data_IF_817889089361
#
_entry.id   IF_817889089361
#
_cell.length_a   1.000
_cell.length_b   1.000
_cell.length_c   1.000
_cell.angle_alpha   90.00
_cell.angle_beta   90.00
_cell.angle_gamma   90.00
#
_symmetry.space_group_name_H-M   'P 1'
#
loop_
_entity.id
_entity.type
_entity.pdbx_description
1 polymer ?
#
# COMPACT_ATOMS: atom_id res chain seq x y z
N UNK A 1 -20.72 -0.96 -33.77
CA UNK A 1 -20.88 -1.05 -32.28
C UNK A 1 -19.44 -1.22 -32.23
N UNK A 2 -18.58 -0.10 -31.06
CA UNK A 2 -17.27 -0.28 -30.73
C UNK A 2 -17.43 -0.67 -29.24
N UNK A 3 -16.93 -1.99 -29.55
CA UNK A 3 -16.98 -3.10 -28.30
C UNK A 3 -15.59 -2.51 -27.24
N UNK A 4 -15.79 -1.74 -25.74
CA UNK A 4 -14.61 -1.33 -24.98
C UNK A 4 -13.86 -2.48 -24.84
N UNK A 5 -12.26 -2.48 -24.95
CA UNK A 5 -11.91 -3.62 -24.74
C UNK A 5 -11.71 -3.85 -22.93
N UNK A 6 -11.98 -5.11 -22.48
CA UNK A 6 -11.82 -5.89 -21.23
C UNK A 6 -10.10 -4.97 -20.76
N UNK A 7 -10.17 -3.84 -19.29
CA UNK A 7 -9.02 -3.16 -18.40
C UNK A 7 -8.31 -4.92 -18.39
N UNK A 8 -7.03 -4.47 -18.22
CA UNK A 8 -5.57 -5.92 -18.55
C UNK A 8 -5.38 -5.44 -16.55
N UNK A 9 -4.78 -6.25 -15.89
CA UNK A 9 -4.29 -5.69 -14.70
C UNK A 9 -3.56 -4.93 -14.82
N UNK A 10 -2.71 -5.12 -15.45
CA UNK A 10 -1.69 -3.93 -15.62
C UNK A 10 -1.91 -2.36 -16.51
N UNK A 11 -2.99 -2.33 -17.13
CA UNK A 11 -4.41 -0.99 -17.06
C UNK A 11 -4.63 -0.82 -16.03
N UNK A 12 -5.20 -1.58 -14.91
CA UNK A 12 -5.85 -1.76 -13.81
C UNK A 12 -4.84 -0.51 -12.35
N UNK A 13 -3.52 -0.92 -12.53
CA UNK A 13 -2.59 -0.87 -11.51
C UNK A 13 -2.01 0.52 -11.84
N UNK A 14 -1.89 0.55 -13.20
CA UNK A 14 -1.05 1.67 -14.00
C UNK A 14 -1.83 2.81 -13.93
N UNK A 15 -3.72 2.93 -13.89
CA UNK A 15 -4.61 3.97 -13.63
C UNK A 15 -3.88 4.26 -12.29
N UNK A 16 -3.96 3.47 -10.99
CA UNK A 16 -3.69 4.27 -9.69
C UNK A 16 -2.61 4.78 -9.53
N UNK A 17 -1.22 3.80 -10.40
CA UNK A 17 -0.54 4.38 -9.87
C UNK A 17 0.19 5.90 -10.49
N UNK A 18 -0.45 5.87 -11.76
CA UNK A 18 -0.58 7.42 -12.32
C UNK A 18 -1.39 8.29 -11.18
N UNK A 19 -2.81 8.18 -10.87
CA UNK A 19 -3.33 8.80 -9.72
C UNK A 19 -2.46 9.14 -8.51
N UNK A 20 -1.61 8.34 -8.03
CA UNK A 20 -0.33 8.16 -6.75
C UNK A 20 0.22 9.20 -6.95
N UNK A 21 0.55 9.42 -8.51
CA UNK A 21 2.23 10.67 -9.11
C UNK A 21 1.35 11.58 -9.78
N UNK A 22 0.41 11.90 -9.52
CA UNK A 22 -0.05 13.32 -10.24
C UNK A 22 0.17 14.64 -9.79
N UNK A 23 0.41 14.20 -8.27
CA UNK A 23 1.11 15.20 -7.29
C UNK A 23 1.78 14.89 -6.81
N UNK A 24 2.70 15.72 -5.73
CA UNK A 24 4.14 15.40 -5.52
C UNK A 24 3.63 14.22 -4.02
N UNK A 25 2.97 14.42 -3.44
CA UNK A 25 2.95 13.53 -2.58
C UNK A 25 1.20 13.47 -1.94
N UNK A 26 0.90 11.95 -1.86
CA UNK A 26 -0.19 11.35 -1.64
C UNK A 26 -0.52 11.40 -0.09
N UNK A 27 -1.56 11.88 0.75
CA UNK A 27 -2.13 11.46 1.77
C UNK A 27 -3.44 10.52 1.91
N UNK A 28 -3.68 9.37 2.55
CA UNK A 28 -4.43 8.34 2.88
C UNK A 28 -4.45 8.59 4.36
N UNK A 29 -6.49 8.24 4.50
CA UNK A 29 -6.85 7.80 5.55
C UNK A 29 -7.26 5.96 5.49
N UNK A 30 -7.06 5.13 6.51
CA UNK A 30 -6.91 3.63 6.57
C UNK A 30 -7.43 3.29 7.47
N UNK A 31 -7.90 2.08 7.48
CA UNK A 31 -8.36 1.19 8.21
C UNK A 31 -7.89 -0.74 8.15
N UNK A 32 -7.47 -0.92 9.44
CA UNK A 32 -6.86 -2.27 9.01
C UNK A 32 -7.39 -3.16 9.79
N UNK A 33 -7.95 -4.14 9.33
CA UNK A 33 -8.10 -5.67 9.76
C UNK A 33 -7.67 -6.82 9.71
N UNK A 34 -7.65 -7.76 10.57
CA UNK A 34 -6.68 -8.65 10.56
C UNK A 34 -6.53 -9.44 12.03
N UNK A 35 -6.59 -8.61 13.25
CA UNK A 35 -5.79 -8.94 14.47
C UNK A 35 -7.04 -8.45 15.25
N UNK A 36 -6.44 -8.15 16.40
CA UNK A 36 -7.33 -7.84 17.64
C UNK A 36 -8.73 -6.56 17.48
N UNK A 37 -9.23 -6.41 15.98
CA UNK A 37 -10.02 -5.48 15.87
C UNK A 37 -9.64 -4.47 15.25
N UNK A 38 -10.02 -3.35 14.48
CA UNK A 38 -9.99 -2.50 13.37
C UNK A 38 -8.80 -1.59 14.03
N UNK A 39 -8.16 -1.08 13.53
CA UNK A 39 -7.06 -0.19 13.48
C UNK A 39 -7.20 1.20 12.40
N UNK A 40 -7.42 2.04 12.66
CA UNK A 40 -7.37 3.58 12.08
C UNK A 40 -5.91 3.86 12.22
N UNK A 41 -5.73 4.28 10.71
CA UNK A 41 -4.62 5.37 10.82
C UNK A 41 -4.42 5.74 9.66
N UNK A 42 -3.11 6.67 9.47
CA UNK A 42 -2.94 7.73 8.47
C UNK A 42 -1.35 7.81 7.77
N UNK A 43 -1.18 8.07 6.42
CA UNK A 43 -0.05 8.01 5.79
C UNK A 43 0.20 8.80 4.90
N UNK A 44 1.40 9.64 4.42
CA UNK A 44 1.87 10.30 3.81
C UNK A 44 3.02 9.98 3.28
N UNK A 45 2.34 9.95 1.66
CA UNK A 45 3.65 9.33 0.97
C UNK A 45 3.94 10.43 -0.17
N UNK A 46 5.63 10.44 -0.13
CA UNK A 46 6.28 11.17 -1.35
C UNK A 46 7.57 10.53 -1.77
N UNK A 47 7.01 10.16 -3.21
CA UNK A 47 8.10 9.12 -4.31
C UNK A 47 7.98 7.71 -2.78
N UNK A 48 9.25 7.27 -2.50
CA UNK A 48 9.93 6.64 -1.63
C UNK A 48 9.63 6.58 -0.47
N UNK A 49 9.30 7.78 -0.21
CA UNK A 49 9.24 8.20 1.18
C UNK A 49 8.01 8.25 1.81
N UNK A 50 7.76 7.71 3.25
CA UNK A 50 6.52 7.94 3.70
C UNK A 50 6.33 7.99 5.60
N UNK A 51 5.17 8.63 5.49
CA UNK A 51 5.27 8.70 7.62
C UNK A 51 3.81 8.01 7.75
N UNK A 52 3.82 7.00 8.28
CA UNK A 52 2.59 6.44 8.70
C UNK A 52 2.43 6.51 10.26
N UNK A 53 1.12 6.74 10.64
CA UNK A 53 0.35 6.76 12.03
C UNK A 53 -0.63 5.84 12.66
N UNK A 54 -0.23 5.16 13.35
CA UNK A 54 -1.81 4.29 14.26
C UNK A 54 -1.37 4.93 15.33
N UNK A 55 -2.45 4.33 16.51
CA UNK A 55 -2.27 4.73 17.52
C UNK A 55 -1.28 3.84 18.87
N UNK A 56 -0.77 2.39 18.12
CA UNK A 56 -0.13 1.78 18.60
C UNK A 56 1.58 1.65 18.22
N UNK A 57 1.46 2.55 16.91
CA UNK A 57 2.96 2.13 16.20
C UNK A 57 2.81 3.78 15.25
N UNK A 58 3.64 4.21 15.19
CA UNK A 58 4.70 5.36 13.82
C UNK A 58 5.83 4.94 13.29
N UNK A 59 5.46 5.00 12.04
CA UNK A 59 6.72 4.44 11.18
C UNK A 59 7.07 5.86 10.18
N UNK A 60 8.47 6.26 9.97
CA UNK A 60 9.09 7.14 9.20
C UNK A 60 10.20 6.34 7.77
N UNK A 61 10.17 6.77 7.04
CA UNK A 61 11.18 6.26 5.98
C UNK A 61 11.50 7.39 5.20
N UNK A 62 12.62 7.46 5.00
CA UNK A 62 13.09 9.21 4.49
C UNK A 62 13.83 8.63 3.32
N UNK A 63 13.47 7.30 2.85
CA UNK A 63 14.19 6.61 1.53
C UNK A 63 15.22 5.73 1.50
N UNK A 64 15.86 5.61 3.03
CA UNK A 64 17.18 4.82 2.80
C UNK A 64 16.57 4.19 4.26
N UNK A 65 16.42 5.29 5.32
CA UNK A 65 16.37 4.67 6.79
C UNK A 65 14.68 4.53 7.15
N UNK A 66 14.40 3.97 7.98
CA UNK A 66 12.99 3.43 8.47
C UNK A 66 13.37 3.69 10.24
N UNK A 67 12.58 4.51 10.74
CA UNK A 67 12.18 4.65 12.29
C UNK A 67 10.96 4.09 12.62
N UNK A 68 10.73 3.19 13.57
CA UNK A 68 9.61 2.35 14.03
C UNK A 68 9.15 2.50 15.51
N UNK A 69 8.50 3.79 15.70
CA UNK A 69 7.99 4.03 17.63
C UNK A 69 6.82 2.67 18.08
N UNK A 70 7.01 2.13 18.74
CA UNK A 70 6.08 1.30 19.27
C UNK A 70 5.75 2.22 21.02
N UNK A 71 4.21 2.30 20.85
CA UNK A 71 3.43 3.33 22.01
C UNK A 71 3.52 2.28 23.11
N UNK A 72 3.52 1.35 23.16
CA UNK A 72 3.13 0.08 23.91
C UNK A 72 5.22 0.26 24.80
N UNK A 73 6.16 0.36 24.31
CA UNK A 73 7.20 0.19 24.90
C UNK A 73 7.98 1.47 25.40
N UNK A 74 7.45 2.73 24.02
CA UNK A 74 7.90 4.35 24.08
C UNK A 74 9.56 3.44 23.03
N UNK A 75 9.58 2.42 22.30
CA UNK A 75 11.01 2.41 21.65
C UNK A 75 11.30 2.69 20.63
N UNK A 76 12.03 3.09 19.82
CA UNK A 76 12.39 3.64 18.50
C UNK A 76 13.12 2.35 17.75
N UNK A 77 13.10 1.82 17.04
CA UNK A 77 13.75 0.76 16.01
C UNK A 77 14.23 1.41 14.98
N UNK A 78 15.31 1.56 14.51
CA UNK A 78 16.17 1.96 12.91
C UNK A 78 16.22 1.11 12.26
N UNK A 79 16.45 1.19 10.80
CA UNK A 79 16.78 -0.03 10.15
C UNK A 79 16.67 1.02 8.84
N UNK A 80 17.79 -0.11 7.77
CA UNK A 80 17.38 -0.03 6.65
C UNK A 80 16.67 -1.50 5.71
N UNK A 81 15.27 -1.38 5.21
CA UNK A 81 14.84 -2.24 5.07
C UNK A 81 14.59 -2.56 3.82
N UNK A 82 14.86 -3.82 3.29
CA UNK A 82 14.56 -4.18 1.91
C UNK A 82 13.35 -3.87 1.35
N UNK A 83 13.52 -3.96 -0.03
CA UNK A 83 12.10 -3.98 -0.81
C UNK A 83 11.00 -4.61 -0.10
N UNK A 84 11.09 -5.49 0.40
CA UNK A 84 9.93 -7.08 0.64
C UNK A 84 10.12 -6.50 2.36
N UNK A 85 10.32 -5.81 3.06
CA UNK A 85 10.28 -4.99 4.22
C UNK A 85 9.31 -4.13 4.20
N UNK A 86 9.53 -3.30 3.20
CA UNK A 86 8.96 -1.99 2.74
C UNK A 86 7.35 -2.13 2.65
N UNK A 87 7.41 -2.98 1.54
CA UNK A 87 6.18 -3.58 1.30
C UNK A 87 4.93 -4.05 2.57
N UNK A 88 5.64 -4.65 3.72
CA UNK A 88 5.01 -4.87 4.68
C UNK A 88 4.84 -3.99 5.54
N UNK A 89 5.69 -3.20 5.67
CA UNK A 89 5.21 -1.66 6.67
C UNK A 89 4.47 -0.84 5.49
N UNK A 90 4.41 -0.57 4.23
CA UNK A 90 3.83 0.10 3.49
C UNK A 90 2.60 -0.23 2.33
N UNK A 91 1.84 -1.10 2.68
CA UNK A 91 1.19 -1.60 1.51
C UNK A 91 1.20 -1.06 0.01
N UNK A 92 0.78 0.11 0.08
CA UNK A 92 1.09 1.38 -1.19
C UNK A 92 2.01 1.20 -1.98
N UNK A 93 3.64 0.74 -1.00
CA UNK A 93 4.53 0.27 -2.03
C UNK A 93 4.77 -0.74 -2.81
N UNK A 94 3.73 -1.39 -2.62
CA UNK A 94 3.31 -2.89 -3.40
C UNK A 94 3.09 -2.19 -4.99
N UNK A 95 2.11 -0.89 -5.22
CA UNK A 95 1.96 -0.17 -6.50
C UNK A 95 3.09 0.17 -6.86
N UNK A 96 3.87 0.24 -6.46
CA UNK A 96 5.37 1.10 -7.08
C UNK A 96 6.25 -0.36 -7.37
N UNK A 97 6.80 -0.38 -8.93
CA UNK A 97 7.51 -1.75 -9.08
C UNK A 97 6.98 -3.35 -9.07
N UNK A 98 5.94 -3.12 -9.53
CA UNK A 98 4.79 -4.29 -9.12
C UNK A 98 5.27 -5.49 -10.08
N UNK A 99 5.68 -4.88 -11.80
CA UNK A 99 5.99 -5.25 -12.95
C UNK A 99 7.36 -6.36 -12.34
N UNK A 100 8.33 -6.03 -12.00
CA UNK A 100 9.42 -6.78 -11.54
C UNK A 100 8.95 -7.74 -10.48
N UNK A 101 8.12 -7.43 -9.33
CA UNK A 101 7.97 -8.43 -8.22
C UNK A 101 6.82 -9.22 -7.77
N UNK A 102 5.86 -8.78 -8.91
CA UNK A 102 4.87 -9.42 -8.69
C UNK A 102 4.28 -10.38 -9.86
N UNK A 103 3.65 -10.79 -10.22
CA UNK A 103 2.73 -11.79 -11.53
C UNK A 103 1.42 -11.51 -11.21
N UNK A 104 0.86 -10.06 -12.11
CA UNK A 104 -0.62 -10.14 -11.98
C UNK A 104 -1.75 -10.41 -12.99
N UNK A 105 -2.70 -10.50 -12.51
CA UNK A 105 -3.95 -11.20 -12.89
C UNK A 105 -5.42 -10.49 -12.42
N UNK A 106 -6.18 -10.16 -13.72
CA UNK A 106 -7.44 -9.32 -13.56
C UNK A 106 -8.19 -10.42 -12.95
N UNK A 107 -8.93 -10.62 -11.71
CA UNK A 107 -9.81 -10.58 -11.36
C UNK A 107 -11.65 -10.37 -12.05
N UNK A 108 -12.27 -11.18 -11.73
CA UNK A 108 -13.69 -10.87 -11.93
C UNK A 108 -14.20 -9.70 -10.93
N UNK A 109 -14.76 -8.43 -11.81
CA UNK A 109 -15.38 -7.07 -10.75
C UNK A 109 -16.20 -7.88 -9.88
N UNK A 110 -16.24 -7.00 -8.64
CA UNK A 110 -16.94 -6.88 -7.39
C UNK A 110 -17.60 -5.87 -7.17
N UNK A 111 -18.82 -5.51 -7.13
CA UNK A 111 -19.79 -4.53 -6.57
C UNK A 111 -19.44 -3.36 -7.85
N UNK A 112 -19.09 -3.25 -9.05
CA UNK A 112 -18.72 -2.57 -9.88
C UNK A 112 -17.42 -1.93 -9.76
N UNK A 113 -16.44 -2.75 -9.21
CA UNK A 113 -14.92 -2.12 -8.77
C UNK A 113 -13.86 -2.99 -9.58
N UNK A 114 -12.97 -2.66 -9.74
CA UNK A 114 -11.85 -3.85 -10.37
C UNK A 114 -10.68 -4.33 -9.37
N UNK A 115 -10.66 -5.34 -9.52
CA UNK A 115 -9.68 -6.28 -8.65
C UNK A 115 -8.60 -7.01 -9.11
N UNK A 116 -7.28 -6.86 -9.14
CA UNK A 116 -6.34 -7.35 -9.45
C UNK A 116 -5.52 -8.54 -8.46
N UNK A 117 -5.24 -9.31 -8.69
CA UNK A 117 -4.32 -10.33 -7.81
C UNK A 117 -2.62 -10.05 -8.37
N UNK A 118 -1.90 -10.24 -7.50
CA UNK A 118 -0.79 -10.24 -7.41
C UNK A 118 -0.09 -11.05 -6.89
N UNK A 119 0.89 -12.44 -7.52
CA UNK A 119 1.17 -13.00 -6.54
C UNK A 119 3.07 -12.75 -6.92
N UNK A 120 3.72 -13.01 -5.37
CA UNK A 120 5.11 -12.83 -5.75
C UNK A 120 5.71 -13.70 -6.80
N UNK A 121 6.84 -12.91 -7.59
CA UNK A 121 7.59 -13.79 -8.17
C UNK A 121 8.70 -14.70 -7.87
N UNK A 122 9.17 -14.00 -6.66
CA UNK A 122 10.44 -14.55 -5.95
C UNK A 122 9.47 -15.40 -4.99
N UNK A 123 10.45 -16.67 -4.29
CA UNK A 123 9.85 -17.54 -3.33
C UNK A 123 10.34 -17.08 -2.37
N UNK A 124 9.26 -17.81 -0.74
CA UNK A 124 9.94 -16.95 0.80
C UNK A 124 9.80 -15.79 0.98
N UNK A 125 8.58 -15.22 0.43
CA UNK A 125 8.69 -13.86 0.96
C UNK A 125 7.44 -13.74 1.64
N UNK A 126 7.03 -14.94 2.53
CA UNK A 126 6.26 -14.56 3.65
C UNK A 126 4.69 -14.07 3.02
N UNK A 127 4.61 -14.34 1.84
CA UNK A 127 3.25 -13.81 0.77
C UNK A 127 2.66 -14.66 0.04
N UNK A 128 1.51 -15.16 -0.20
CA UNK A 128 0.92 -16.03 -0.90
C UNK A 128 0.24 -15.43 -2.08
N UNK A 129 -0.70 -14.07 -1.68
CA UNK A 129 -0.88 -13.28 -3.05
C UNK A 129 -1.49 -12.16 -2.15
N UNK A 130 -1.52 -11.02 -2.90
CA UNK A 130 -1.77 -9.50 -2.35
C UNK A 130 -3.11 -9.81 -3.55
N UNK A 131 -4.26 -9.01 -3.11
CA UNK A 131 -5.41 -8.17 -3.69
C UNK A 131 -5.38 -6.97 -3.80
N UNK A 132 -5.36 -6.32 -4.99
CA UNK A 132 -5.52 -4.87 -4.96
C UNK A 132 -7.34 -4.64 -5.25
N UNK A 133 -7.93 -3.96 -4.59
CA UNK A 133 -9.09 -3.56 -5.41
C UNK A 133 -9.40 -2.08 -5.45
N UNK A 134 -9.63 -1.67 -6.94
CA UNK A 134 -9.99 -0.37 -7.41
C UNK A 134 -11.32 0.74 -6.43
N UNK A 135 -11.28 1.56 -6.71
CA UNK A 135 -12.47 2.45 -6.56
C UNK A 135 -13.14 2.27 -7.39
N UNK A 136 -14.40 2.94 -7.59
CA UNK A 136 -15.73 2.66 -8.47
C UNK A 136 -15.15 3.22 -9.80
N UNK A 137 -14.51 4.58 -9.88
CA UNK A 137 -13.81 5.49 -10.97
C UNK A 137 -12.45 4.50 -11.43
N UNK A 138 -11.98 3.45 -10.94
CA UNK A 138 -10.47 2.95 -11.59
C UNK A 138 -9.54 3.86 -11.27
N UNK A 139 -9.41 5.07 -10.69
CA UNK A 139 -8.60 5.92 -10.19
C UNK A 139 -7.57 5.58 -8.81
N UNK A 140 -7.83 5.22 -7.74
CA UNK A 140 -7.51 4.66 -6.63
C UNK A 140 -7.80 3.37 -6.07
N UNK A 141 -6.47 3.17 -5.22
CA UNK A 141 -6.99 1.79 -4.65
C UNK A 141 -7.70 2.16 -3.52
N UNK A 142 -9.02 1.31 -3.68
CA UNK A 142 -9.34 0.98 -2.53
C UNK A 142 -9.74 0.01 -1.35
N UNK A 143 -9.40 -0.82 -1.47
CA UNK A 143 -8.89 -2.18 -0.48
C UNK A 143 -7.47 -2.80 -0.77
N UNK A 144 -6.63 -3.39 0.11
CA UNK A 144 -5.49 -4.32 -0.39
C UNK A 144 -5.69 -5.36 0.54
N UNK A 145 -5.93 -6.40 0.26
CA UNK A 145 -6.20 -7.37 0.86
C UNK A 145 -4.93 -8.49 1.20
N UNK A 146 -4.04 -8.49 2.10
CA UNK A 146 -2.33 -9.26 1.75
C UNK A 146 -2.66 -10.65 2.48
N UNK A 147 -2.46 -12.02 1.73
CA UNK A 147 -2.26 -12.81 2.39
C UNK A 147 -1.39 -13.67 2.43
N UNK A 148 -0.91 -14.28 3.44
CA UNK A 148 0.36 -14.96 3.78
C UNK A 148 0.23 -16.34 3.72
N UNK A 149 1.98 -16.57 3.84
CA UNK A 149 1.55 -18.32 3.35
C UNK A 149 1.10 -18.96 4.70
N UNK A 150 1.40 -18.50 6.16
CA UNK A 150 0.99 -18.75 6.97
C UNK A 150 -0.87 -19.29 7.66
N UNK A 151 -1.37 -18.18 6.47
CA UNK A 151 -3.18 -18.58 6.79
C UNK A 151 -3.56 -17.48 7.00
N UNK A 152 -2.67 -16.46 7.64
CA UNK A 152 -3.11 -15.23 8.22
C UNK A 152 -3.64 -14.15 7.30
N UNK A 153 -4.23 -12.88 6.93
CA UNK A 153 -5.30 -12.28 6.24
C UNK A 153 -4.95 -10.56 6.81
N UNK A 154 -4.59 -9.88 6.34
CA UNK A 154 -4.48 -8.80 6.70
C UNK A 154 -5.33 -7.77 5.40
N UNK A 155 -6.54 -6.90 5.44
CA UNK A 155 -7.25 -6.06 4.87
C UNK A 155 -6.94 -4.58 5.55
N UNK A 156 -6.47 -3.81 4.41
CA UNK A 156 -6.49 -2.63 4.59
C UNK A 156 -7.65 -2.10 3.50
N UNK A 157 -8.56 -1.29 4.23
CA UNK A 157 -9.51 -0.41 3.80
C UNK A 157 -9.29 0.96 3.84
N UNK A 158 -9.09 1.61 2.70
CA UNK A 158 -8.96 2.86 2.33
C UNK A 158 -10.11 3.54 2.62
N UNK A 159 -10.22 4.48 3.80
CA UNK A 159 -11.36 5.54 4.10
C UNK A 159 -11.48 6.76 3.05
N UNK A 160 -9.77 6.76 3.19
CA UNK A 160 -9.98 8.57 1.82
C UNK A 160 -8.57 8.25 1.82
N UNK A 161 -8.34 8.91 0.35
CA UNK A 161 -6.97 9.10 -0.43
C UNK A 161 -7.20 10.72 -1.33
N UNK A 162 -5.95 10.99 -1.44
CA UNK A 162 -6.10 11.81 -1.93
C UNK A 162 -4.39 13.10 -2.07
N UNK A 163 -4.55 13.46 -3.20
CA UNK A 163 -2.93 13.89 -4.02
C UNK A 163 -2.62 15.26 -3.02
N UNK A 164 -1.38 15.36 -2.70
CA UNK A 164 -1.46 16.42 -1.98
C UNK A 164 0.16 17.32 -1.78
N UNK A 165 0.75 18.59 -1.81
CA UNK A 165 1.64 19.17 -2.31
C UNK A 165 2.75 18.93 -1.63
N UNK A 166 4.10 19.12 -2.07
CA UNK A 166 5.35 18.58 -1.29
C UNK A 166 5.25 18.92 0.05
N UNK A 167 5.92 17.73 1.14
CA UNK A 167 6.07 17.63 2.06
C UNK A 167 7.19 18.27 2.86
N UNK A 168 7.40 18.81 3.69
CA UNK A 168 8.80 19.11 4.19
C UNK A 168 9.52 18.00 4.66
N UNK A 169 10.84 17.75 4.29
CA UNK A 169 11.18 16.77 4.52
C UNK A 169 11.79 16.25 6.17
N UNK A 170 11.68 16.69 7.28
CA UNK A 170 11.44 16.32 8.52
C UNK A 170 10.53 15.70 8.92
N UNK A 171 9.26 15.76 7.81
CA UNK A 171 7.67 14.48 8.00
C UNK A 171 8.32 13.33 8.10
N UNK A 172 9.33 12.91 6.81
CA UNK A 172 9.80 11.80 6.98
C UNK A 172 11.02 10.84 7.84
N UNK A 173 10.93 11.82 9.20
CA UNK A 173 12.32 11.35 9.47
C UNK A 173 12.20 11.73 11.59
N UNK A 174 12.64 10.75 12.19
CA UNK A 174 12.72 10.51 13.38
C UNK A 174 13.33 11.63 14.02
N UNK A 175 13.34 12.43 15.22
CA UNK A 175 13.89 13.71 15.50
C UNK A 175 13.99 12.88 17.20
#
# INVERSE_FOLDING_TARGET
ITFAATPTAESILGSMRKSMLAKPAVEAKFTINGGQGPVQGTICIEGAKFAMATPQLKVWYDGKTQWTYLASTGEVSITEPTADELAASNPFAILSGYETRYKARKLTDSNGRRRVELQPRAKDTGFEKIIVIADTAGKWPQAINIYFDDGRQISLVIDHITGAANQPAKLFRYD
#
